data_IF_230861373411
#
_entry.id   IF_230861373411
#
_cell.length_a   1.000
_cell.length_b   1.000
_cell.length_c   1.000
_cell.angle_alpha   90.00
_cell.angle_beta   90.00
_cell.angle_gamma   90.00
#
_symmetry.space_group_name_H-M   'P 1'
#
loop_
_entity.id
_entity.type
_entity.pdbx_description
1 polymer ?
#
# COMPACT_ATOMS: atom_id res chain seq x y z
N UNK A 1 -8.41 -5.77 5.74
CA UNK A 1 -6.64 -6.75 5.88
C UNK A 1 -6.34 -7.02 4.56
N UNK A 2 -5.06 -7.90 4.71
CA UNK A 2 -4.35 -8.74 3.52
C UNK A 2 -5.24 -9.93 3.79
N UNK A 3 -4.86 -10.83 2.63
CA UNK A 3 -5.03 -12.26 2.39
C UNK A 3 -3.73 -13.15 2.33
N UNK A 4 -3.71 -14.54 2.48
CA UNK A 4 -3.20 -15.34 2.75
C UNK A 4 -2.41 -15.68 1.01
N UNK A 5 -1.05 -15.88 1.35
CA UNK A 5 -0.34 -15.41 -0.11
C UNK A 5 -1.57 -17.18 -1.39
N UNK A 6 -1.19 -17.91 -0.40
CA UNK A 6 -1.95 -19.46 -0.57
C UNK A 6 -3.50 -18.88 -1.40
N UNK A 7 -3.82 -18.11 -0.78
CA UNK A 7 -5.36 -18.14 -1.37
C UNK A 7 -5.15 -17.19 -2.54
N UNK A 8 -4.89 -16.11 -2.42
CA UNK A 8 -4.23 -15.03 -3.75
C UNK A 8 -3.61 -15.31 -4.66
N UNK A 9 -2.81 -17.08 -4.35
CA UNK A 9 -2.36 -17.89 -6.09
C UNK A 9 -3.19 -18.60 -6.45
N UNK A 10 -4.66 -19.01 -5.36
CA UNK A 10 -5.13 -19.77 -6.06
C UNK A 10 -6.42 -19.29 -6.93
N UNK A 11 -6.88 -17.65 -6.75
CA UNK A 11 -8.07 -17.13 -7.09
C UNK A 11 -6.92 -16.12 -8.69
N UNK A 12 -6.06 -15.89 -8.52
CA UNK A 12 -5.14 -15.39 -9.50
C UNK A 12 -4.07 -16.05 -10.09
N UNK A 13 -3.85 -17.23 -10.46
CA UNK A 13 -2.85 -18.17 -9.79
C UNK A 13 -1.72 -17.56 -11.66
N UNK A 14 -1.98 -16.81 -12.28
CA UNK A 14 -0.85 -15.98 -13.23
C UNK A 14 -0.14 -14.75 -12.76
N UNK A 15 -0.52 -14.23 -11.55
CA UNK A 15 0.09 -13.67 -10.87
C UNK A 15 1.23 -14.58 -9.75
N UNK A 16 2.18 -13.93 -9.74
CA UNK A 16 3.53 -14.61 -8.91
C UNK A 16 3.43 -13.57 -7.64
N UNK A 17 2.68 -14.54 -6.83
CA UNK A 17 2.75 -14.11 -4.86
C UNK A 17 4.10 -14.95 -4.04
N UNK A 18 5.18 -15.39 -5.21
CA UNK A 18 5.94 -16.12 -4.11
C UNK A 18 7.18 -15.10 -3.08
N UNK A 19 7.17 -13.92 -3.52
CA UNK A 19 7.92 -13.05 -2.04
C UNK A 19 6.77 -12.27 -1.57
N UNK A 20 5.71 -12.73 -1.61
CA UNK A 20 5.17 -12.32 0.10
C UNK A 20 5.32 -13.25 1.12
N UNK A 21 5.34 -12.73 2.13
CA UNK A 21 5.15 -13.58 3.40
C UNK A 21 3.56 -13.67 3.63
N UNK A 22 3.25 -14.94 4.90
CA UNK A 22 2.24 -15.71 4.53
C UNK A 22 1.22 -14.70 5.50
N UNK A 23 1.94 -13.82 6.05
CA UNK A 23 1.07 -12.59 6.84
C UNK A 23 2.03 -10.88 6.54
N UNK A 24 1.80 -10.41 5.27
CA UNK A 24 2.32 -9.29 4.30
C UNK A 24 1.85 -8.37 4.91
N UNK A 25 0.73 -8.55 5.96
CA UNK A 25 0.38 -7.10 6.67
C UNK A 25 0.22 -7.14 7.48
N UNK A 26 0.46 -5.70 8.50
CA UNK A 26 0.75 -5.50 9.69
C UNK A 26 0.03 -6.26 11.11
N UNK A 27 1.32 -6.59 11.60
CA UNK A 27 0.85 -7.49 12.72
C UNK A 27 1.09 -5.92 14.39
N UNK A 28 0.27 -6.38 15.07
CA UNK A 28 0.58 -5.02 16.24
C UNK A 28 -0.37 -5.69 17.12
N UNK A 29 -0.51 -5.04 18.22
CA UNK A 29 -1.74 -4.85 19.17
C UNK A 29 -2.61 -4.66 18.43
N UNK A 30 -4.14 -5.59 18.67
CA UNK A 30 -4.98 -5.36 17.99
C UNK A 30 -6.05 -3.95 19.05
N UNK A 31 -7.20 -3.42 18.31
CA UNK A 31 -8.05 -2.78 18.81
C UNK A 31 -9.00 -3.54 19.48
N UNK A 32 -10.32 -2.65 20.13
CA UNK A 32 -11.26 -3.23 21.14
C UNK A 32 -12.20 -4.38 20.18
N UNK A 33 -12.15 -4.48 18.62
CA UNK A 33 -12.62 -5.11 17.35
C UNK A 33 -11.83 -6.30 17.37
N UNK A 34 -10.47 -6.31 17.94
CA UNK A 34 -9.56 -7.82 17.92
C UNK A 34 -8.61 -7.23 16.05
N UNK A 35 -8.40 -5.63 15.66
CA UNK A 35 -8.00 -5.36 14.41
C UNK A 35 -6.31 -5.11 14.82
N UNK A 36 -5.41 -5.31 14.88
CA UNK A 36 -4.35 -5.00 14.83
C UNK A 36 -4.08 -3.29 13.98
N UNK A 37 -3.80 -2.63 15.00
CA UNK A 37 -3.33 -0.87 14.71
C UNK A 37 -2.23 -0.95 14.41
N UNK A 38 -2.54 -0.38 12.82
CA UNK A 38 -1.31 0.14 12.33
C UNK A 38 -0.70 1.27 12.88
N UNK A 39 1.28 1.45 13.21
CA UNK A 39 1.08 3.14 13.80
C UNK A 39 1.19 4.13 12.13
N UNK A 40 0.74 5.19 12.16
CA UNK A 40 0.88 5.99 11.29
C UNK A 40 2.52 5.96 10.44
N UNK A 41 3.46 6.14 11.56
CA UNK A 41 5.23 6.03 10.56
C UNK A 41 5.40 5.04 10.23
N UNK A 42 4.72 3.72 10.31
CA UNK A 42 5.26 2.44 9.26
C UNK A 42 4.47 2.82 8.38
N UNK A 43 3.27 3.44 8.32
CA UNK A 43 2.39 3.60 6.74
C UNK A 43 3.29 4.45 5.35
N UNK A 44 3.24 5.97 6.84
CA UNK A 44 4.71 6.91 6.51
C UNK A 44 5.47 6.01 5.23
N UNK A 45 6.88 5.58 6.26
CA UNK A 45 7.53 4.69 5.54
C UNK A 45 7.63 4.29 4.58
N UNK A 46 6.23 3.24 4.68
CA UNK A 46 6.27 2.38 3.16
C UNK A 46 5.90 3.04 2.31
N UNK A 47 5.06 4.45 2.36
CA UNK A 47 4.61 5.42 1.20
C UNK A 47 6.15 5.75 0.74
N UNK A 48 7.08 6.39 1.40
CA UNK A 48 7.99 6.80 1.55
C UNK A 48 9.13 5.63 0.31
N UNK A 49 9.25 4.23 1.09
CA UNK A 49 10.00 3.16 -0.15
C UNK A 49 9.18 3.12 -1.16
N UNK A 50 7.94 2.88 -1.76
CA UNK A 50 7.52 2.89 -2.58
C UNK A 50 7.92 4.24 -3.65
N UNK A 51 7.62 5.69 -3.18
CA UNK A 51 8.48 6.96 -4.34
C UNK A 51 9.29 6.47 -4.44
N UNK A 52 10.72 5.92 -3.82
CA UNK A 52 12.01 5.40 -3.87
C UNK A 52 11.80 4.71 -4.76
N UNK A 53 11.08 3.54 -4.87
CA UNK A 53 11.16 2.77 -5.62
C UNK A 53 10.55 2.84 -7.20
N UNK A 54 9.67 3.94 -7.06
CA UNK A 54 8.94 4.16 -8.20
C UNK A 54 9.87 5.46 -9.45
N UNK A 55 10.38 6.19 -8.42
CA UNK A 55 11.74 6.84 -9.22
C UNK A 55 12.68 6.08 -9.45
N UNK A 56 13.46 4.71 -8.81
CA UNK A 56 14.11 4.00 -9.58
C UNK A 56 14.04 2.85 -10.63
N UNK A 57 12.75 2.91 -10.53
CA UNK A 57 11.76 1.91 -12.05
C UNK A 57 11.77 3.35 -13.18
N UNK A 58 11.95 4.02 -13.02
CA UNK A 58 11.26 5.25 -13.81
C UNK A 58 10.04 5.35 -14.36
N UNK A 59 9.03 4.76 -12.90
CA UNK A 59 7.48 5.49 -13.37
C UNK A 59 7.36 6.73 -14.02
N UNK A 60 6.33 6.81 -14.77
CA UNK A 60 6.06 8.13 -15.76
C UNK A 60 4.22 7.28 -16.09
N UNK A 61 3.46 7.90 -16.29
CA UNK A 61 2.48 8.12 -16.51
C UNK A 61 1.15 7.09 -16.33
N UNK A 62 1.49 6.77 -15.05
CA UNK A 62 1.03 5.69 -14.50
C UNK A 62 -0.36 5.98 -13.23
N UNK A 63 -1.83 5.53 -13.38
CA UNK A 63 -2.75 5.61 -12.37
C UNK A 63 -2.31 4.49 -11.65
N UNK A 64 -2.15 5.07 -10.14
CA UNK A 64 -2.40 4.28 -9.01
C UNK A 64 -3.62 4.40 -8.44
N UNK A 65 -3.85 3.01 -8.20
CA UNK A 65 -5.43 3.24 -7.32
C UNK A 65 -5.37 2.19 -6.24
N UNK A 66 -5.39 2.86 -4.85
CA UNK A 66 -5.31 2.37 -3.40
C UNK A 66 -5.80 3.46 -2.67
N UNK A 67 -5.88 3.35 -1.25
CA UNK A 67 -6.64 3.49 0.23
C UNK A 67 -6.14 5.35 0.05
N UNK A 68 -7.26 5.77 0.75
CA UNK A 68 -6.74 7.16 1.70
C UNK A 68 -5.75 7.76 2.03
N UNK A 69 -5.47 6.69 3.12
CA UNK A 69 -4.63 6.66 4.20
C UNK A 69 -3.22 6.37 3.60
N UNK A 70 -3.36 5.90 2.22
CA UNK A 70 -1.70 5.41 1.53
C UNK A 70 -1.49 6.72 0.98
N UNK A 71 -2.87 7.65 0.41
CA UNK A 71 -2.93 9.18 -0.25
C UNK A 71 -2.42 9.97 0.66
N UNK A 72 -2.89 10.54 1.54
CA UNK A 72 -2.64 11.18 2.79
C UNK A 72 -1.05 10.76 3.31
N UNK A 73 -0.57 9.44 2.82
CA UNK A 73 0.67 9.55 3.76
C UNK A 73 2.12 9.72 2.57
N UNK A 74 1.61 9.82 1.23
CA UNK A 74 2.25 10.39 0.17
C UNK A 74 2.08 12.14 0.06
N UNK A 75 0.89 12.53 0.38
CA UNK A 75 0.36 13.73 -0.37
C UNK A 75 0.11 14.92 0.66
N UNK A 76 -0.05 14.42 1.65
CA UNK A 76 -0.37 15.03 3.10
C UNK A 76 -2.05 15.27 2.98
N UNK A 77 -2.71 14.96 1.74
CA UNK A 77 -4.19 15.69 1.97
C UNK A 77 -4.63 14.59 1.74
N UNK A 78 -5.73 14.27 2.75
CA UNK A 78 -6.62 13.56 2.83
C UNK A 78 -7.94 13.52 1.48
N UNK A 79 -8.08 12.30 0.63
CA UNK A 79 -9.13 12.56 -0.47
C UNK A 79 -10.17 11.85 0.05
N UNK A 80 -11.42 12.75 -0.57
CA UNK A 80 -12.43 11.73 -0.94
C UNK A 80 -12.31 10.30 -2.03
N UNK A 81 -13.70 9.87 -1.91
CA UNK A 81 -13.59 8.50 -2.19
C UNK A 81 -13.86 8.66 -4.06
N UNK A 82 -12.74 7.99 -4.51
CA UNK A 82 -12.93 8.00 -6.36
C UNK A 82 -12.71 9.43 -6.29
N UNK A 83 -11.80 10.69 -5.83
CA UNK A 83 -11.16 11.74 -5.79
C UNK A 83 -9.60 11.10 -6.53
N UNK A 84 -8.86 11.74 -7.65
CA UNK A 84 -8.19 11.49 -8.46
C UNK A 84 -7.04 12.75 -8.17
N UNK A 85 -6.47 12.58 -7.62
CA UNK A 85 -4.65 13.61 -7.01
C UNK A 85 -3.65 13.26 -8.75
N UNK A 86 -3.51 14.81 -9.01
CA UNK A 86 -1.45 14.67 -9.85
C UNK A 86 -0.59 14.78 -8.42
N UNK A 87 0.18 13.50 -8.98
CA UNK A 87 1.65 13.41 -7.80
C UNK A 87 2.57 13.65 -8.82
N UNK A 88 3.62 14.46 -8.92
CA UNK A 88 4.61 14.94 -9.58
C UNK A 88 5.77 14.13 -8.77
N UNK A 89 6.65 13.20 -8.89
CA UNK A 89 7.73 12.92 -8.41
C UNK A 89 8.83 13.11 -9.38
N UNK A 90 9.45 13.85 -8.43
CA UNK A 90 10.96 14.22 -9.12
C UNK A 90 12.00 13.42 -9.52
N UNK A 91 12.28 12.66 -10.42
CA UNK A 91 13.17 11.61 -10.93
C UNK A 91 14.67 12.06 -10.87
#
# INVERSE_FOLDING_TARGET
>A
MGTHPAILAKNWGHLDFSHLENHWWHQGEPDDNGVPVEPVSSLEQRAAEFVAFAKQIGLRSTAIVTHGNFIRALTGVQPDNCQILKLEIQV
#
